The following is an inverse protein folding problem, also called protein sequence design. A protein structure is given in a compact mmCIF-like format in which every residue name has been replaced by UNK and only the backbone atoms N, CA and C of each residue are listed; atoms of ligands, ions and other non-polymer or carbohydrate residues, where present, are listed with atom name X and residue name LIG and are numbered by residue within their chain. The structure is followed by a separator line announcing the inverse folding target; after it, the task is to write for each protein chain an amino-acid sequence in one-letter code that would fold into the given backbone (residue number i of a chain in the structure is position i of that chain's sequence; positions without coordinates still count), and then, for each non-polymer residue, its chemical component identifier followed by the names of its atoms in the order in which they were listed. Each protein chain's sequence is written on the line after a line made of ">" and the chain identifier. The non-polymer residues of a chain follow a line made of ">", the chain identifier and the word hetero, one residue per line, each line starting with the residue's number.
data_IF_643206359150
#
_entry.id   IF_643206359150
#
_cell.length_a   1.000
_cell.length_b   1.000
_cell.length_c   1.000
_cell.angle_alpha   90.00
_cell.angle_beta   90.00
_cell.angle_gamma   90.00
#
_symmetry.space_group_name_H-M   'P 1'
#
loop_
_entity.id
_entity.type
_entity.pdbx_description
1 polymer ?
#
# COMPACT_ATOMS: atom_id res chain seq x y z
N UNK A 1 88.89 41.07 -15.85
CA UNK A 1 88.05 40.74 -16.50
C UNK A 1 87.13 39.50 -15.89
N UNK A 2 85.96 39.91 -15.40
CA UNK A 2 85.45 38.99 -14.84
C UNK A 2 83.88 39.05 -15.06
N UNK A 3 82.60 38.10 -15.83
CA UNK A 3 81.70 38.03 -16.27
C UNK A 3 81.05 37.69 -14.86
N UNK A 4 79.83 38.64 -14.44
CA UNK A 4 79.07 38.38 -13.65
C UNK A 4 77.73 37.63 -14.27
N UNK A 5 77.35 36.04 -14.16
CA UNK A 5 76.19 35.34 -14.42
C UNK A 5 75.10 36.00 -13.39
N UNK A 6 74.00 36.57 -14.12
CA UNK A 6 73.09 36.65 -13.17
C UNK A 6 71.82 35.65 -13.75
N UNK A 7 71.77 35.02 -12.66
CA UNK A 7 70.72 33.45 -12.79
C UNK A 7 68.94 34.46 -12.40
N UNK A 8 68.32 34.14 -13.23
CA UNK A 8 66.81 34.39 -12.74
C UNK A 8 65.96 33.39 -12.27
N UNK A 9 65.35 33.27 -11.16
CA UNK A 9 64.83 32.27 -10.30
C UNK A 9 63.07 32.31 -10.76
N UNK A 10 62.84 31.64 -11.62
CA UNK A 10 61.13 31.75 -11.47
C UNK A 10 60.23 31.10 -10.58
N UNK A 11 59.84 31.39 -10.20
CA UNK A 11 58.89 31.08 -8.89
C UNK A 11 57.90 30.77 -9.41
N UNK A 12 57.35 29.47 -9.64
CA UNK A 12 55.91 28.51 -10.30
C UNK A 12 54.95 28.91 -8.96
N UNK A 13 53.98 29.14 -8.99
CA UNK A 13 52.90 29.52 -8.07
C UNK A 13 51.98 28.74 -8.31
N UNK A 14 51.67 27.04 -7.34
CA UNK A 14 50.87 26.88 -7.64
C UNK A 14 49.15 26.74 -7.36
N UNK A 15 48.36 27.42 -8.17
CA UNK A 15 47.12 27.28 -7.40
C UNK A 15 46.19 25.77 -7.42
N UNK A 16 46.03 25.55 -5.94
CA UNK A 16 45.15 24.31 -5.39
C UNK A 16 43.94 25.15 -5.71
N UNK A 17 42.81 24.42 -6.90
CA UNK A 17 41.81 24.87 -6.99
C UNK A 17 40.96 23.29 -6.08
N UNK A 18 40.32 24.42 -4.43
CA UNK A 18 39.16 23.63 -3.99
C UNK A 18 37.91 23.43 -4.76
N UNK A 19 37.97 22.52 -5.57
CA UNK A 19 36.45 22.11 -6.12
C UNK A 19 35.11 21.80 -4.93
N UNK A 20 34.38 22.89 -4.90
CA UNK A 20 33.58 22.23 -3.87
C UNK A 20 32.42 21.73 -3.79
N UNK A 21 32.18 20.47 -3.67
CA UNK A 21 31.35 19.22 -3.89
C UNK A 21 30.26 19.93 -3.70
N UNK A 22 29.14 20.48 -4.14
CA UNK A 22 28.13 20.82 -4.02
C UNK A 22 27.12 20.00 -3.65
N UNK A 23 27.23 19.67 -2.46
CA UNK A 23 25.96 18.45 -2.32
C UNK A 23 24.76 19.27 -2.54
N UNK A 24 24.10 18.47 -3.52
CA UNK A 24 22.67 18.92 -3.44
C UNK A 24 21.87 18.31 -2.20
N UNK A 25 20.78 19.13 -2.25
CA UNK A 25 19.84 18.71 -0.76
C UNK A 25 19.32 17.35 -1.42
N UNK A 26 19.65 15.87 -0.88
CA UNK A 26 18.24 14.54 -1.03
C UNK A 26 17.25 15.18 -1.12
N UNK A 27 16.53 15.12 -2.17
CA UNK A 27 14.74 15.57 -2.18
C UNK A 27 14.48 14.57 -1.12
N UNK A 28 13.85 14.67 -0.19
CA UNK A 28 12.84 13.82 0.56
C UNK A 28 11.73 12.86 -0.62
N UNK A 29 12.01 12.01 -0.97
CA UNK A 29 10.97 11.15 -1.64
C UNK A 29 9.26 11.73 -1.33
N UNK A 30 8.65 12.16 -1.90
CA UNK A 30 7.38 12.34 -1.67
C UNK A 30 6.79 10.97 -1.21
N UNK A 31 5.98 11.67 0.28
CA UNK A 31 5.02 10.27 1.19
C UNK A 31 3.51 9.70 0.08
N UNK A 32 3.57 8.52 0.03
CA UNK A 32 2.43 8.12 -0.74
C UNK A 32 0.97 9.03 -0.23
N UNK A 33 0.30 9.01 -1.12
CA UNK A 33 -0.74 9.86 -0.54
C UNK A 33 -2.10 8.62 -0.90
N UNK A 34 -3.04 8.94 0.12
CA UNK A 34 -3.97 8.19 0.39
C UNK A 34 -5.02 8.79 -0.63
N UNK A 35 -6.69 7.30 -0.74
CA UNK A 35 -7.80 7.57 -1.48
C UNK A 35 -8.61 8.89 -0.36
N UNK A 36 -9.13 9.40 -1.32
CA UNK A 36 -10.24 9.94 -0.82
C UNK A 36 -11.56 9.31 -0.44
N UNK A 37 -12.22 10.01 -0.17
CA UNK A 37 -13.97 9.30 0.13
C UNK A 37 -14.77 8.73 -0.98
N UNK A 38 -14.05 10.17 -1.60
CA UNK A 38 -14.97 10.02 -3.14
C UNK A 38 -14.20 8.98 -4.49
N UNK A 39 -13.03 8.49 -4.04
CA UNK A 39 -12.48 7.62 -4.77
C UNK A 39 -12.90 6.19 -4.34
N UNK A 40 -13.78 6.08 -3.29
CA UNK A 40 -14.08 4.90 -2.90
C UNK A 40 -15.16 3.69 -3.71
N UNK A 41 -15.33 3.03 -3.94
CA UNK A 41 -16.80 2.26 -4.88
C UNK A 41 -18.17 2.82 -4.23
N UNK A 42 -18.70 3.24 -5.24
CA UNK A 42 -20.44 3.96 -5.13
C UNK A 42 -20.76 3.14 -3.68
N UNK A 43 -21.64 3.82 -2.76
CA UNK A 43 -22.07 3.26 -2.07
C UNK A 43 -23.54 4.17 -2.06
N UNK A 44 -24.82 3.27 -1.36
CA UNK A 44 -25.92 4.14 -0.95
C UNK A 44 -26.14 5.12 -0.33
N UNK A 45 -25.17 5.52 0.52
CA UNK A 45 -24.94 6.49 1.63
C UNK A 45 -23.46 6.85 1.23
N UNK A 46 -22.87 8.35 1.51
CA UNK A 46 -21.83 8.73 1.18
C UNK A 46 -20.20 8.20 1.72
N UNK A 47 -19.32 8.28 1.35
CA UNK A 47 -18.63 8.00 2.34
C UNK A 47 -18.02 9.18 2.97
N UNK A 48 -17.47 8.51 4.07
CA UNK A 48 -16.44 9.67 4.91
C UNK A 48 -15.04 9.08 4.97
N UNK A 49 -13.94 9.85 5.53
CA UNK A 49 -12.90 9.52 5.61
C UNK A 49 -12.17 9.71 6.61
N UNK A 50 -11.79 8.92 7.54
CA UNK A 50 -10.74 9.74 8.77
C UNK A 50 -9.53 10.42 8.01
N UNK A 51 -8.65 10.77 9.04
CA UNK A 51 -7.19 11.23 9.15
C UNK A 51 -6.61 10.23 8.77
N UNK A 52 -5.32 10.30 8.37
CA UNK A 52 -4.36 9.33 8.00
C UNK A 52 -3.28 9.21 9.28
N UNK A 53 -3.50 7.88 9.47
CA UNK A 53 -2.51 7.36 10.64
C UNK A 53 -1.59 6.60 10.65
N UNK A 54 -0.48 6.86 11.72
CA UNK A 54 0.49 5.98 11.57
C UNK A 54 0.73 4.13 12.12
N UNK A 55 0.87 3.08 11.58
CA UNK A 55 0.88 2.03 11.96
C UNK A 55 0.11 1.59 11.27
N UNK A 56 -0.64 0.57 11.61
CA UNK A 56 -1.31 -0.56 11.44
C UNK A 56 -2.80 -0.78 11.80
N UNK A 57 -4.21 -0.93 11.08
CA UNK A 57 -5.23 -0.51 12.13
C UNK A 57 -5.45 -1.48 13.34
N UNK A 58 -5.95 -1.55 14.05
CA UNK A 58 -6.49 -2.21 15.33
C UNK A 58 -7.54 -3.01 14.99
N UNK A 59 -8.35 -4.06 15.22
CA UNK A 59 -9.27 -4.70 15.69
C UNK A 59 -9.50 -5.17 14.10
N UNK A 60 -9.16 -5.89 13.65
CA UNK A 60 -9.62 -6.23 12.23
C UNK A 60 -9.73 -5.65 11.05
N UNK A 61 -9.34 -4.22 11.07
CA UNK A 61 -8.89 -3.49 9.96
C UNK A 61 -8.53 -4.09 8.42
N UNK A 62 -7.60 -4.89 8.75
CA UNK A 62 -7.31 -6.35 7.41
C UNK A 62 -7.36 -7.38 7.88
N UNK A 63 -8.58 -7.95 7.86
CA UNK A 63 -9.52 -8.93 8.11
C UNK A 63 -8.01 -10.54 8.09
N UNK A 64 -7.77 -10.46 6.93
CA UNK A 64 -6.82 -11.70 6.44
C UNK A 64 -5.80 -11.42 6.83
N UNK A 65 -4.96 -10.12 7.15
CA UNK A 65 -3.75 -10.18 6.98
C UNK A 65 -2.83 -9.73 8.40
N UNK A 66 -3.77 -9.14 9.58
CA UNK A 66 -3.79 -8.38 10.14
C UNK A 66 -1.95 -8.50 11.01
N UNK A 67 -1.32 -9.39 11.14
CA UNK A 67 0.08 -9.57 11.47
C UNK A 67 1.09 -9.79 10.81
N UNK A 68 0.63 -9.91 9.31
CA UNK A 68 1.22 -9.80 8.29
C UNK A 68 1.74 -8.44 7.67
N UNK A 69 1.92 -7.02 8.16
CA UNK A 69 1.91 -5.85 7.76
C UNK A 69 2.90 -5.48 8.95
N UNK A 70 3.97 -4.73 8.55
CA UNK A 70 4.98 -4.77 9.52
C UNK A 70 4.64 -3.12 10.12
N UNK A 71 4.21 -2.78 11.55
CA UNK A 71 4.19 -1.35 11.73
C UNK A 71 4.80 -0.10 11.33
N UNK A 72 5.84 -0.74 11.33
CA UNK A 72 7.35 0.69 10.91
C UNK A 72 6.67 0.89 9.74
N UNK A 73 7.17 2.30 9.18
CA UNK A 73 6.83 3.04 7.74
C UNK A 73 5.65 2.67 7.51
N UNK A 74 4.40 2.02 8.00
CA UNK A 74 3.25 1.82 7.77
C UNK A 74 1.91 2.55 8.32
N UNK A 75 1.35 3.25 7.40
CA UNK A 75 0.39 4.50 7.67
C UNK A 75 -1.31 3.94 7.25
N UNK A 76 -2.38 4.33 7.78
CA UNK A 76 -3.49 3.57 6.96
C UNK A 76 -4.24 4.78 7.05
N UNK A 77 -5.59 4.35 6.32
CA UNK A 77 -6.78 5.60 6.29
C UNK A 77 -7.77 4.52 6.35
N UNK A 78 -9.26 4.98 7.19
CA UNK A 78 -10.33 4.14 7.23
C UNK A 78 -11.18 4.82 6.74
N UNK A 79 -12.27 4.40 5.98
CA UNK A 79 -13.26 4.94 5.31
C UNK A 79 -14.55 4.08 5.69
N UNK A 80 -15.59 4.74 5.89
CA UNK A 80 -16.93 4.60 6.31
C UNK A 80 -18.33 5.00 5.51
N UNK A 81 -19.59 4.61 6.03
CA UNK A 81 -20.77 5.26 5.18
C UNK A 81 -21.36 5.23 6.81
N UNK A 82 -22.54 6.02 6.52
CA UNK A 82 -23.89 5.83 7.47
C UNK A 82 -24.43 4.56 7.71
N UNK A 83 -24.12 3.85 6.94
CA UNK A 83 -24.86 1.94 7.37
C UNK A 83 -23.67 1.57 7.17
N UNK A 84 -23.80 0.07 7.16
CA UNK A 84 -22.60 -1.55 7.10
C UNK A 84 -21.52 -0.87 6.38
N UNK A 85 -21.16 -0.42 5.32
CA UNK A 85 -20.48 -0.17 3.96
C UNK A 85 -19.14 0.44 4.90
N UNK A 86 -18.02 -0.39 5.11
CA UNK A 86 -16.52 0.15 5.33
C UNK A 86 -15.32 -0.02 4.50
N UNK A 87 -14.13 0.45 4.69
CA UNK A 87 -13.29 -0.11 3.97
C UNK A 87 -11.84 0.96 4.92
N UNK A 88 -10.57 0.04 4.57
CA UNK A 88 -8.98 0.91 4.19
C UNK A 88 -8.49 0.66 3.56
N UNK A 89 -7.52 1.54 3.42
CA UNK A 89 -6.56 1.52 2.84
C UNK A 89 -5.11 1.53 4.07
N UNK A 90 -4.20 0.63 3.85
CA UNK A 90 -2.88 0.62 4.23
C UNK A 90 -1.83 0.20 3.05
N UNK A 91 -1.09 1.87 3.67
CA UNK A 91 0.50 1.70 3.01
C UNK A 91 1.57 1.58 3.87
N UNK A 92 2.46 0.71 3.15
CA UNK A 92 3.91 0.34 3.75
C UNK A 92 4.71 0.79 2.91
N UNK A 93 6.00 1.38 3.15
CA UNK A 93 7.04 2.02 2.54
C UNK A 93 8.08 0.84 3.06
N UNK A 94 8.49 -0.27 1.92
CA UNK A 94 9.57 -1.19 2.15
C UNK A 94 10.63 -0.41 2.43
N UNK A 95 12.13 -1.16 2.85
CA UNK A 95 13.58 -0.75 3.02
C UNK A 95 14.01 -1.02 1.30
N UNK A 96 13.61 -2.26 0.72
CA UNK A 96 14.11 -2.37 -0.36
C UNK A 96 12.59 -3.14 -1.58
N UNK A 97 13.31 -2.81 -2.64
CA UNK A 97 12.03 -2.83 -3.57
C UNK A 97 12.19 -4.67 -3.50
N UNK A 98 12.77 -5.63 -3.02
CA UNK A 98 12.88 -7.16 -2.80
C UNK A 98 11.92 -7.38 -1.65
N UNK A 99 11.73 -6.31 -0.24
CA UNK A 99 11.07 -6.59 0.84
C UNK A 99 9.62 -6.10 0.39
N UNK A 100 9.49 -5.29 -0.48
CA UNK A 100 8.22 -4.68 -1.35
C UNK A 100 7.43 -5.88 -1.95
N UNK A 101 8.09 -6.85 -2.58
CA UNK A 101 7.74 -7.30 -3.26
C UNK A 101 7.13 -8.74 -2.26
N UNK A 102 8.62 -9.33 -1.67
CA UNK A 102 7.79 -10.53 -0.63
C UNK A 102 6.87 -10.23 0.35
N UNK A 103 6.80 -8.75 0.56
CA UNK A 103 4.94 -8.52 1.41
C UNK A 103 4.22 -8.43 0.69
N UNK A 104 4.06 -8.35 -0.81
CA UNK A 104 2.78 -8.37 -1.89
C UNK A 104 2.72 -10.10 -1.32
N UNK A 105 3.81 -10.61 -1.83
CA UNK A 105 3.76 -12.11 -2.21
C UNK A 105 3.10 -13.03 -0.66
N UNK A 106 3.39 -12.53 0.89
CA UNK A 106 3.14 -12.53 1.84
C UNK A 106 1.23 -12.19 2.27
N UNK A 107 1.02 -10.37 2.05
CA UNK A 107 -0.40 -10.87 1.75
C UNK A 107 -0.93 -11.20 0.86
N UNK A 108 -0.64 -11.42 -0.37
CA UNK A 108 -2.13 -12.53 -1.68
C UNK A 108 -1.79 -13.32 -0.91
N UNK A 109 -1.41 -14.12 -0.10
CA UNK A 109 -1.13 -15.53 0.25
C UNK A 109 -1.95 -16.00 1.42
N UNK A 110 -2.11 -14.86 2.11
CA UNK A 110 -2.90 -14.60 3.42
C UNK A 110 -4.35 -14.35 3.41
N UNK A 111 -4.63 -13.56 2.05
CA UNK A 111 -5.89 -12.99 1.56
C UNK A 111 -6.52 -14.45 0.48
N UNK A 112 -5.52 -15.25 0.15
CA UNK A 112 -6.25 -16.20 -0.78
C UNK A 112 -6.67 -17.68 0.34
N UNK A 113 -5.94 -17.40 1.59
CA UNK A 113 -6.14 -18.50 2.59
C UNK A 113 -7.05 -18.08 3.40
N UNK A 114 -7.51 -16.91 3.30
CA UNK A 114 -8.89 -16.59 4.68
C UNK A 114 -9.47 -17.04 4.88
N UNK A 115 -10.69 -17.75 3.47
CA UNK A 115 -11.61 -18.08 3.80
C UNK A 115 -11.20 -19.84 4.65
N UNK A 116 -9.81 -20.55 4.63
CA UNK A 116 -10.00 -21.74 5.08
C UNK A 116 -9.67 -21.66 6.27
N UNK A 117 -9.02 -20.28 6.66
CA UNK A 117 -8.52 -20.05 8.01
C UNK A 117 -9.81 -19.99 9.21
N UNK A 118 -10.15 -18.72 8.36
CA UNK A 118 -12.12 -18.49 9.50
C UNK A 118 -12.65 -19.91 9.26
N UNK A 119 -12.85 -20.46 8.19
CA UNK A 119 -13.64 -22.11 8.70
C UNK A 119 -13.51 -22.57 10.19
N UNK A 120 -11.53 -22.93 9.90
CA UNK A 120 -11.04 -23.40 11.17
C UNK A 120 -11.05 -22.79 12.22
N UNK A 121 -11.24 -21.72 12.23
CA UNK A 121 -11.72 -20.76 13.66
C UNK A 121 -12.74 -20.55 13.71
N UNK A 122 -14.09 -20.58 13.09
CA UNK A 122 -15.18 -20.70 13.64
C UNK A 122 -16.19 -21.59 12.84
N UNK A 123 -16.00 -22.61 13.67
CA UNK A 123 -17.04 -23.83 13.28
C UNK A 123 -18.43 -23.84 12.99
N UNK A 124 -18.86 -23.84 11.44
CA UNK A 124 -20.64 -23.52 11.15
C UNK A 124 -20.44 -22.35 10.42
N UNK A 125 -18.97 -21.44 10.03
CA UNK A 125 -19.01 -20.59 9.59
C UNK A 125 -18.52 -20.81 7.87
N UNK A 126 -19.29 -20.69 7.27
CA UNK A 126 -18.97 -20.95 5.60
C UNK A 126 -17.80 -19.63 5.12
N UNK A 127 -16.68 -19.89 4.31
CA UNK A 127 -16.14 -18.90 3.90
C UNK A 127 -15.36 -18.89 2.26
N UNK A 128 -15.60 -18.30 1.48
CA UNK A 128 -14.87 -19.03 0.37
C UNK A 128 -14.08 -17.50 -0.31
N UNK A 129 -12.77 -17.81 -0.20
CA UNK A 129 -11.60 -16.77 -0.90
C UNK A 129 -11.83 -16.81 -2.44
N UNK A 130 -12.05 -15.53 -3.43
CA UNK A 130 -11.67 -16.13 -5.01
C UNK A 130 -10.71 -15.00 -5.07
N UNK A 131 -10.13 -15.48 -6.18
CA UNK A 131 -9.47 -14.23 -6.82
C UNK A 131 -10.10 -13.63 -8.13
N UNK A 132 -9.37 -12.39 -8.47
CA UNK A 132 -10.04 -11.51 -9.54
C UNK A 132 -8.88 -11.19 -10.36
N UNK A 133 -7.82 -12.13 -10.58
CA UNK A 133 -6.54 -11.53 -11.14
C UNK A 133 -5.87 -10.55 -11.17
N UNK A 134 -4.96 -10.15 -11.97
CA UNK A 134 -4.04 -9.13 -11.97
C UNK A 134 -4.60 -7.75 -12.70
N UNK A 135 -4.36 -6.43 -12.08
CA UNK A 135 -4.61 -5.40 -12.79
C UNK A 135 -3.17 -4.90 -13.39
N UNK A 136 -3.08 -4.78 -14.69
CA UNK A 136 -2.06 -3.35 -15.11
C UNK A 136 -2.24 -2.22 -14.43
N UNK A 137 -1.43 -2.03 -13.78
CA UNK A 137 -1.36 -0.82 -13.09
C UNK A 137 0.14 -0.79 -12.44
N UNK A 138 0.95 -0.20 -12.59
CA UNK A 138 2.68 0.23 -12.51
C UNK A 138 3.12 -1.25 -12.52
N UNK A 139 3.75 -1.67 -11.25
CA UNK A 139 4.44 -2.84 -10.99
C UNK A 139 3.20 -4.60 -10.96
N UNK A 140 1.85 -4.12 -10.75
CA UNK A 140 0.61 -4.47 -10.58
C UNK A 140 -0.16 -4.81 -9.28
N UNK A 141 -1.46 -4.76 -9.73
CA UNK A 141 -2.50 -5.19 -7.95
C UNK A 141 -3.24 -6.32 -8.10
N UNK A 142 -2.97 -7.29 -7.66
CA UNK A 142 -4.37 -8.33 -7.46
C UNK A 142 -5.66 -8.44 -6.50
N UNK A 143 -6.46 -8.49 -7.47
CA UNK A 143 -8.09 -8.43 -6.37
C UNK A 143 -8.33 -9.31 -5.94
N UNK A 144 -9.14 -9.82 -4.88
CA UNK A 144 -9.35 -10.98 -4.32
C UNK A 144 -11.26 -10.22 -3.86
N UNK A 145 -11.90 -11.54 -3.58
CA UNK A 145 -13.44 -11.73 -2.97
C UNK A 145 -13.02 -12.24 -1.26
N UNK A 146 -13.83 -12.44 -0.39
CA UNK A 146 -14.05 -13.42 0.91
C UNK A 146 -15.37 -12.88 0.68
N UNK A 147 -16.50 -14.22 0.41
CA UNK A 147 -17.46 -14.47 0.87
C UNK A 147 -17.74 -15.33 2.36
N UNK A 148 -18.33 -14.77 2.99
CA UNK A 148 -18.51 -15.62 4.68
C UNK A 148 -20.37 -15.77 5.22
N UNK A 149 -20.39 -16.51 5.18
CA UNK A 149 -22.26 -16.84 5.60
C UNK A 149 -22.04 -17.76 6.87
N UNK A 150 -22.91 -16.99 7.81
CA UNK A 150 -23.41 -17.73 9.01
C UNK A 150 -24.36 -18.39 8.99
N UNK A 151 -24.99 -19.65 8.23
CA UNK A 151 -26.38 -20.08 8.03
C UNK A 151 -26.85 -20.30 9.75
N UNK A 152 -26.51 -20.24 11.11
CA UNK A 152 -27.17 -20.58 11.49
C UNK A 152 -28.00 -19.36 12.30
N UNK A 153 -26.87 -17.89 11.71
CA UNK A 153 -27.42 -16.24 12.37
C UNK A 153 -28.25 -15.97 11.50
N UNK A 154 -28.15 -16.27 10.25
CA UNK A 154 -28.30 -15.88 8.57
C UNK A 154 -27.60 -14.18 8.58
N UNK A 155 -26.69 -14.47 8.71
CA UNK A 155 -25.73 -13.18 8.75
C UNK A 155 -24.84 -13.57 7.06
N UNK A 156 -24.69 -12.83 6.34
CA UNK A 156 -23.43 -13.02 5.21
C UNK A 156 -22.82 -12.02 4.96
N UNK A 157 -21.43 -11.14 4.80
CA UNK A 157 -20.38 -10.45 4.27
C UNK A 157 -19.74 -10.76 3.24
N UNK A 158 -19.61 -9.51 2.34
CA UNK A 158 -18.88 -9.70 1.12
C UNK A 158 -17.68 -8.57 1.43
N UNK A 159 -16.08 -9.41 1.27
CA UNK A 159 -15.17 -8.48 1.54
C UNK A 159 -14.36 -8.17 -0.28
N UNK A 160 -14.30 -7.27 0.05
CA UNK A 160 -12.98 -7.05 -1.21
C UNK A 160 -11.81 -6.55 -0.85
N UNK A 161 -10.55 -7.38 -1.52
CA UNK A 161 -9.00 -6.90 -1.13
C UNK A 161 -8.76 -6.56 -2.61
N UNK A 162 -7.57 -5.52 -2.29
CA UNK A 162 -5.82 -5.52 -3.51
C UNK A 162 -5.09 -5.24 -2.68
N UNK A 163 -4.54 -6.44 -3.49
CA UNK A 163 -2.90 -5.67 -3.00
C UNK A 163 -1.96 -5.46 -3.80
N UNK A 164 -1.48 -4.48 -4.18
CA UNK A 164 -0.80 -3.93 -5.26
C UNK A 164 0.98 -3.36 -5.17
N UNK A 165 2.01 -2.65 -5.69
CA UNK A 165 2.62 -1.87 -5.28
C UNK A 165 3.25 -0.81 -6.35
N UNK A 166 3.99 -0.17 -5.67
CA UNK A 166 5.46 0.79 -7.08
C UNK A 166 6.65 1.39 -5.95
N UNK A 167 7.06 0.45 -6.70
CA UNK A 167 8.68 0.32 -6.33
C UNK A 167 9.04 0.09 -5.00
N UNK A 168 9.66 0.56 -4.01
CA UNK A 168 9.37 -0.31 -2.52
C UNK A 168 7.61 0.06 -1.75
N UNK A 169 6.90 0.98 -2.24
CA UNK A 169 5.61 1.10 -1.61
C UNK A 169 4.26 0.32 -1.66
N UNK A 170 4.11 -0.63 -0.78
CA UNK A 170 2.94 -1.34 -0.91
C UNK A 170 1.90 -0.89 -0.42
N UNK A 171 0.76 -1.04 -1.48
CA UNK A 171 -0.66 -0.64 -0.53
C UNK A 171 -1.80 -2.11 -0.98
N UNK A 172 -2.29 -2.01 0.62
CA UNK A 172 -3.44 -3.11 0.61
C UNK A 172 -5.01 -2.28 0.79
N UNK A 173 -5.95 -2.20 0.02
CA UNK A 173 -7.16 -1.93 0.34
C UNK A 173 -8.27 -3.21 0.22
N UNK A 174 -9.38 -2.51 1.16
CA UNK A 174 -10.33 -3.44 1.71
C UNK A 174 -11.32 -2.52 1.99
N UNK A 175 -12.60 -3.14 1.18
CA UNK A 175 -13.87 -3.16 1.20
C UNK A 175 -14.82 -4.24 1.42
N UNK A 176 -15.97 -3.51 2.52
CA UNK A 176 -16.41 -4.51 2.94
C UNK A 176 -17.86 -4.46 3.18
N UNK A 177 -19.23 -4.83 3.29
CA UNK A 177 -20.36 -4.94 3.42
C UNK A 177 -21.01 -5.81 3.99
N UNK A 178 -22.80 -6.18 4.31
CA UNK A 178 -23.31 -6.76 4.47
C UNK A 178 -24.02 -7.54 3.18
N UNK A 179 -23.93 -9.28 2.74
CA UNK A 179 -24.37 -9.69 1.82
C UNK A 179 -23.67 -10.47 1.06
N UNK A 180 -23.12 -10.40 -0.54
CA UNK A 180 -22.49 -11.41 -1.07
C UNK A 180 -21.77 -11.12 -2.35
N UNK A 181 -21.22 -11.88 -2.94
CA UNK A 181 -20.12 -11.32 -4.30
C UNK A 181 -21.08 -10.57 -5.63
N UNK A 182 -22.33 -11.10 -5.45
CA UNK A 182 -23.41 -10.78 -6.32
C UNK A 182 -23.63 -9.06 -5.89
N UNK A 183 -23.77 -8.75 -4.48
CA UNK A 183 -23.57 -7.39 -4.21
C UNK A 183 -22.65 -6.11 -4.10
N UNK A 184 -21.77 -7.16 -4.38
CA UNK A 184 -20.18 -6.36 -3.95
C UNK A 184 -19.68 -5.71 -5.72
N UNK A 185 -19.50 -4.56 -5.41
CA UNK A 185 -19.11 -3.51 -6.92
C UNK A 185 -17.60 -3.69 -7.30
N UNK A 186 -17.85 -4.94 -7.86
CA UNK A 186 -16.14 -5.64 -8.13
C UNK A 186 -15.54 -4.44 -9.16
N UNK A 187 -16.18 -4.03 -10.19
CA UNK A 187 -15.61 -3.07 -11.09
C UNK A 187 -15.26 -1.94 -10.47
N UNK A 188 -16.01 -1.10 -9.53
CA UNK A 188 -15.92 0.19 -8.94
C UNK A 188 -14.69 0.19 -8.03
N UNK A 189 -14.31 -0.89 -7.46
CA UNK A 189 -13.14 -1.29 -6.45
C UNK A 189 -12.21 -1.57 -7.66
N UNK A 190 -11.87 -2.47 -8.64
CA UNK A 190 -11.23 -2.42 -9.73
C UNK A 190 -10.49 -1.34 -10.00
N UNK A 191 -11.41 -0.29 -10.37
CA UNK A 191 -10.58 1.66 -10.21
C UNK A 191 -10.37 1.83 -9.79
N UNK A 192 -11.20 1.89 -8.44
CA UNK A 192 -10.30 1.93 -7.18
C UNK A 192 -9.08 1.82 -6.56
N UNK A 193 -8.38 0.45 -7.02
CA UNK A 193 -7.56 -0.32 -6.59
C UNK A 193 -6.39 0.75 -7.74
N UNK A 194 -6.73 0.61 -8.96
CA UNK A 194 -5.63 1.60 -9.84
C UNK A 194 -5.01 3.27 -9.03
N UNK A 195 -6.77 3.55 -8.95
CA UNK A 195 -6.17 4.58 -8.30
C UNK A 195 -5.28 4.90 -7.13
N UNK A 196 -5.52 3.88 -6.16
CA UNK A 196 -4.65 3.36 -4.91
C UNK A 196 -2.93 3.07 -4.80
N UNK A 197 -3.25 2.36 -6.07
CA UNK A 197 -1.45 1.91 -6.69
C UNK A 197 -1.27 3.42 -7.12
N UNK A 198 -1.84 4.22 -7.66
CA UNK A 198 -1.19 5.13 -8.74
C UNK A 198 -0.84 6.71 -7.61
N UNK A 199 -1.24 6.45 -6.57
CA UNK A 199 -1.16 7.70 -5.53
C UNK A 199 0.13 7.47 -4.76
N UNK A 200 1.10 6.37 -5.24
CA UNK A 200 1.95 5.72 -4.12
C UNK A 200 3.20 6.12 -4.73
N UNK A 201 3.48 7.15 -5.14
CA UNK A 201 4.84 7.83 -5.99
C UNK A 201 4.90 9.25 -6.16
#
# INVERSE_FOLDING_TARGET
>A
MSKLHTAFATAAAAALGLAALATAPAQAAAQPAFLAASQMPPSSTPWTATQIFAGVPENGGVLCAPYKIPAQNTRYREFSTELDTNGVQVTTVARTEADAVKLVDTLRGAIAGCGTLLEQQNPGLQAVSASHGKLAVEEGAWVYSLDTADPQIGISDIHLFSVGRDGRTVTLVRWGQMGDLDDAPLTAFRTTTKTAVNKLH
#
